data_IF_263159856287
#
_entry.id   IF_263159856287
#
_cell.length_a   1.000
_cell.length_b   1.000
_cell.length_c   1.000
_cell.angle_alpha   90.00
_cell.angle_beta   90.00
_cell.angle_gamma   90.00
#
_symmetry.space_group_name_H-M   'P 1'
#
loop_
_entity.id
_entity.type
_entity.pdbx_description
1 polymer ?
#
# COMPACT_ATOMS: atom_id res chain seq x y z
N UNK A 1 -5.33 55.32 -191.71
CA UNK A 1 -6.65 55.74 -192.05
C UNK A 1 -6.64 57.06 -190.66
N UNK A 2 -6.71 58.03 -190.57
CA UNK A 2 -7.06 58.62 -189.66
C UNK A 2 -7.83 58.45 -188.62
N UNK A 3 -8.03 58.31 -187.21
CA UNK A 3 -8.69 57.51 -186.15
C UNK A 3 -9.80 58.70 -186.01
N UNK A 4 -9.72 59.73 -186.52
CA UNK A 4 -10.62 60.99 -185.80
C UNK A 4 -11.70 61.59 -187.08
N UNK A 5 -11.90 60.11 -187.69
CA UNK A 5 -12.73 60.38 -189.30
C UNK A 5 -12.91 59.43 -190.15
N UNK A 6 -14.12 58.86 -190.14
CA UNK A 6 -14.07 57.46 -190.85
C UNK A 6 -14.08 58.17 -192.33
N UNK A 7 -13.52 56.99 -193.17
CA UNK A 7 -13.01 56.63 -194.68
C UNK A 7 -14.47 57.50 -195.71
N UNK A 8 -15.66 57.60 -195.26
CA UNK A 8 -16.62 58.39 -195.99
C UNK A 8 -16.27 59.39 -195.84
N UNK A 9 -16.30 60.39 -194.76
CA UNK A 9 -16.11 61.53 -194.23
C UNK A 9 -14.98 62.16 -195.17
N UNK A 10 -13.64 61.46 -194.82
CA UNK A 10 -12.98 61.94 -195.02
C UNK A 10 -12.61 62.21 -196.70
N UNK A 11 -13.49 60.87 -197.64
CA UNK A 11 -13.45 61.85 -199.35
C UNK A 11 -14.31 62.96 -199.57
N UNK A 12 -15.53 63.61 -198.54
CA UNK A 12 -16.04 64.60 -198.22
C UNK A 12 -15.65 65.79 -197.77
N UNK A 13 -15.00 65.73 -197.35
CA UNK A 13 -14.48 66.72 -196.63
C UNK A 13 -12.49 66.72 -197.82
N UNK A 14 -12.09 65.83 -198.08
CA UNK A 14 -10.98 66.34 -199.05
C UNK A 14 -10.46 66.92 -199.59
N UNK A 15 -11.20 68.16 -199.93
CA UNK A 15 -11.07 69.37 -200.50
C UNK A 15 -10.46 70.16 -199.56
N UNK A 16 -11.29 70.57 -198.66
CA UNK A 16 -11.14 71.82 -197.48
C UNK A 16 -10.15 70.37 -196.02
N UNK A 17 -9.00 71.20 -196.52
CA UNK A 17 -7.75 70.91 -195.55
C UNK A 17 -7.97 71.25 -193.96
N UNK A 18 -9.01 72.73 -194.10
CA UNK A 18 -9.20 73.02 -192.65
C UNK A 18 -10.40 72.20 -191.69
N UNK A 19 -11.07 71.59 -191.94
CA UNK A 19 -12.06 71.22 -191.67
C UNK A 19 -11.90 69.62 -191.12
N UNK A 20 -11.18 69.63 -192.25
CA UNK A 20 -10.30 67.71 -191.67
C UNK A 20 -9.19 68.10 -190.20
N UNK A 21 -9.12 69.36 -189.98
CA UNK A 21 -7.71 69.52 -188.95
C UNK A 21 -8.63 70.28 -187.69
N UNK A 22 -9.36 71.29 -188.09
CA UNK A 22 -10.94 71.16 -186.79
C UNK A 22 -11.60 69.88 -186.18
N UNK A 23 -11.82 68.34 -187.46
CA UNK A 23 -12.00 67.54 -186.90
C UNK A 23 -10.52 66.39 -186.39
N UNK A 24 -9.90 67.07 -186.50
CA UNK A 24 -8.82 66.36 -185.59
C UNK A 24 -8.34 66.76 -184.18
N UNK A 25 -8.52 68.30 -184.68
CA UNK A 25 -8.24 69.29 -183.36
C UNK A 25 -9.40 68.53 -181.83
N UNK A 26 -11.03 68.93 -182.53
CA UNK A 26 -11.58 68.05 -181.85
C UNK A 26 -11.60 67.04 -181.00
N UNK A 27 -11.10 65.95 -182.11
CA UNK A 27 -10.93 64.78 -181.64
C UNK A 27 -9.48 64.69 -180.36
N UNK A 28 -8.45 65.37 -180.66
CA UNK A 28 -7.36 65.33 -179.81
C UNK A 28 -8.01 65.98 -178.59
N UNK A 29 -8.58 67.52 -178.88
CA UNK A 29 -9.29 67.70 -177.36
C UNK A 29 -10.83 66.58 -176.62
N UNK A 30 -10.90 65.87 -177.25
CA UNK A 30 -11.82 65.22 -176.95
C UNK A 30 -10.81 64.03 -175.82
N UNK A 31 -9.77 63.38 -176.58
CA UNK A 31 -8.84 62.54 -176.26
C UNK A 31 -8.44 63.04 -175.19
N UNK A 32 -8.19 64.71 -174.92
CA UNK A 32 -7.03 65.01 -174.16
C UNK A 32 -8.05 65.43 -172.89
N UNK A 33 -9.31 65.25 -173.02
CA UNK A 33 -10.30 65.43 -171.55
C UNK A 33 -10.60 64.10 -171.32
N UNK A 34 -10.78 62.97 -171.98
CA UNK A 34 -10.91 61.67 -171.49
C UNK A 34 -10.04 61.17 -170.80
N UNK A 35 -8.47 61.75 -171.42
CA UNK A 35 -7.26 60.85 -170.56
C UNK A 35 -6.95 62.01 -169.32
N UNK A 36 -7.61 63.04 -169.47
CA UNK A 36 -7.79 63.91 -168.17
C UNK A 36 -8.88 63.48 -167.09
N UNK A 37 -9.91 63.46 -167.37
CA UNK A 37 -10.71 62.42 -166.71
C UNK A 37 -10.65 60.91 -166.40
N UNK A 38 -9.80 60.05 -166.76
CA UNK A 38 -9.21 58.87 -166.35
C UNK A 38 -8.19 59.06 -165.32
N UNK A 39 -7.32 60.20 -165.57
CA UNK A 39 -6.49 61.03 -164.78
C UNK A 39 -6.85 60.98 -163.40
N UNK A 40 -8.03 61.96 -163.66
CA UNK A 40 -8.79 62.12 -162.24
C UNK A 40 -9.20 60.74 -161.46
N UNK A 41 -9.96 60.34 -162.11
CA UNK A 41 -10.49 59.33 -161.87
C UNK A 41 -9.62 58.36 -160.82
N UNK A 42 -8.69 57.96 -161.61
CA UNK A 42 -7.54 57.17 -160.98
C UNK A 42 -6.61 57.97 -159.83
N UNK A 43 -6.64 59.15 -159.95
CA UNK A 43 -6.05 60.22 -158.75
C UNK A 43 -6.67 60.23 -157.49
N UNK A 44 -7.99 60.02 -157.88
CA UNK A 44 -9.33 60.51 -156.64
C UNK A 44 -9.12 58.98 -156.04
N UNK A 45 -9.49 57.39 -157.24
CA UNK A 45 -9.59 56.10 -156.03
C UNK A 45 -8.57 55.87 -155.75
N UNK A 46 -6.88 56.41 -155.94
CA UNK A 46 -5.70 56.26 -155.31
C UNK A 46 -6.03 56.89 -153.99
N UNK A 47 -6.26 58.24 -153.69
CA UNK A 47 -6.51 59.14 -152.42
C UNK A 47 -7.78 58.09 -152.19
N UNK A 48 -8.97 57.66 -152.37
CA UNK A 48 -9.88 56.61 -151.51
C UNK A 48 -9.24 55.69 -151.12
N UNK A 49 -8.19 55.10 -151.91
CA UNK A 49 -7.51 53.81 -151.01
C UNK A 49 -6.59 54.10 -149.92
N UNK A 50 -6.40 55.38 -150.26
CA UNK A 50 -5.05 55.65 -149.43
C UNK A 50 -5.33 56.16 -147.84
N UNK A 51 -6.54 56.44 -148.45
CA UNK A 51 -7.14 56.98 -147.06
C UNK A 51 -8.01 56.35 -146.24
N UNK A 52 -8.80 54.97 -146.82
CA UNK A 52 -8.75 54.04 -146.41
C UNK A 52 -7.88 52.90 -145.69
N UNK A 53 -6.79 52.78 -146.72
CA UNK A 53 -5.78 51.82 -145.52
C UNK A 53 -5.30 52.60 -144.56
N UNK A 54 -5.38 54.49 -144.78
CA UNK A 54 -4.75 55.07 -143.45
C UNK A 54 -5.98 54.50 -142.01
N UNK A 55 -7.59 54.30 -142.64
CA UNK A 55 -8.17 53.96 -141.43
C UNK A 55 -8.31 52.89 -140.89
N UNK A 56 -7.76 51.50 -141.85
CA UNK A 56 -8.09 50.45 -141.60
C UNK A 56 -6.71 49.82 -140.36
N UNK A 57 -5.51 50.74 -140.77
CA UNK A 57 -4.67 50.49 -140.10
C UNK A 57 -4.31 51.47 -138.81
N UNK A 58 -5.06 52.30 -138.95
CA UNK A 58 -5.10 53.37 -137.41
C UNK A 58 -6.38 52.58 -136.52
N UNK A 59 -6.84 51.48 -137.23
CA UNK A 59 -7.81 50.71 -136.51
C UNK A 59 -7.35 49.47 -136.00
N UNK A 60 -6.38 48.74 -136.68
CA UNK A 60 -5.58 47.77 -136.86
C UNK A 60 -4.63 47.98 -135.23
N UNK A 61 -4.12 49.23 -135.00
CA UNK A 61 -3.19 49.71 -134.11
C UNK A 61 -3.91 49.88 -132.71
N UNK A 62 -4.90 50.12 -132.83
CA UNK A 62 -5.44 50.53 -131.96
C UNK A 62 -6.55 49.33 -131.02
N UNK A 63 -7.26 48.15 -131.91
CA UNK A 63 -7.43 47.17 -131.75
C UNK A 63 -5.95 46.21 -130.94
N UNK A 64 -4.86 45.98 -131.69
CA UNK A 64 -3.94 45.24 -131.43
C UNK A 64 -3.34 46.04 -130.09
N UNK A 65 -3.53 47.36 -129.49
CA UNK A 65 -2.67 47.74 -128.50
C UNK A 65 -4.13 47.00 -127.24
N UNK A 66 -5.41 47.71 -127.47
CA UNK A 66 -6.24 47.18 -126.53
C UNK A 66 -6.19 45.16 -126.14
N UNK A 67 -5.93 44.71 -127.20
CA UNK A 67 -5.73 43.73 -127.29
C UNK A 67 -4.58 43.40 -126.11
N UNK A 68 -3.46 43.53 -126.44
CA UNK A 68 -2.61 44.01 -125.15
C UNK A 68 -3.13 44.13 -124.01
N UNK A 69 -3.49 45.03 -123.93
CA UNK A 69 -3.57 45.59 -122.73
C UNK A 69 -4.85 44.28 -122.28
N UNK A 70 -5.80 44.05 -122.62
CA UNK A 70 -6.44 42.87 -121.87
C UNK A 70 -5.89 41.80 -121.95
N UNK A 71 -4.59 40.99 -122.50
CA UNK A 71 -3.92 40.38 -122.58
C UNK A 71 -3.36 40.15 -121.22
N UNK A 72 -2.94 41.62 -121.05
CA UNK A 72 -2.05 41.76 -119.47
C UNK A 72 -2.97 41.45 -118.27
N UNK A 73 -3.79 42.34 -118.37
CA UNK A 73 -4.83 42.36 -117.24
C UNK A 73 -5.19 40.76 -116.96
N UNK A 74 -5.49 39.96 -117.90
CA UNK A 74 -6.02 38.45 -118.34
C UNK A 74 -4.70 37.32 -117.33
N UNK A 75 -3.79 38.18 -117.77
CA UNK A 75 -2.44 37.55 -116.83
C UNK A 75 -2.04 37.88 -115.58
N UNK A 76 -2.37 39.34 -115.30
CA UNK A 76 -2.19 39.60 -113.91
C UNK A 76 -3.25 38.67 -113.04
N UNK A 77 -4.74 38.98 -113.36
CA UNK A 77 -5.56 38.50 -112.70
C UNK A 77 -5.18 37.05 -112.62
N UNK A 78 -5.11 35.97 -113.66
CA UNK A 78 -4.96 34.52 -113.60
C UNK A 78 -3.69 34.27 -112.35
N UNK A 79 -2.76 35.52 -112.24
CA UNK A 79 -1.54 34.83 -111.45
C UNK A 79 -1.90 35.49 -110.09
N UNK A 80 -3.14 35.78 -110.01
CA UNK A 80 -3.40 36.54 -108.55
C UNK A 80 -4.43 35.68 -108.28
N UNK A 81 -5.20 34.79 -109.02
CA UNK A 81 -6.44 33.60 -109.21
C UNK A 81 -5.40 32.41 -108.73
N UNK A 82 -4.50 32.25 -109.12
CA UNK A 82 -3.64 31.10 -108.76
C UNK A 82 -2.87 31.36 -107.42
N UNK A 83 -2.37 32.74 -107.09
CA UNK A 83 -2.00 32.67 -105.21
C UNK A 83 -2.85 32.78 -104.74
N UNK A 84 -4.27 33.04 -104.63
CA UNK A 84 -5.37 33.22 -104.04
C UNK A 84 -5.86 31.29 -103.97
N UNK A 85 -5.85 30.74 -104.81
CA UNK A 85 -6.45 29.66 -104.71
C UNK A 85 -4.97 28.57 -104.15
N UNK A 86 -3.94 28.86 -104.32
CA UNK A 86 -2.86 28.02 -103.33
C UNK A 86 -2.97 28.59 -101.69
N UNK A 87 -3.26 29.70 -101.64
CA UNK A 87 -3.37 30.12 -99.96
C UNK A 87 -4.94 29.89 -99.78
N UNK A 88 -5.46 29.54 -99.83
CA UNK A 88 -7.13 28.79 -100.01
C UNK A 88 -6.81 27.53 -99.56
N UNK A 89 -5.88 26.75 -100.42
CA UNK A 89 -5.75 25.39 -100.08
C UNK A 89 -4.46 25.12 -98.46
N UNK A 90 -3.44 26.27 -98.51
CA UNK A 90 -2.82 25.99 -97.37
C UNK A 90 -3.51 26.48 -95.69
N UNK A 91 -4.88 27.76 -96.18
CA UNK A 91 -5.52 27.71 -95.12
C UNK A 91 -6.40 26.26 -94.58
N UNK A 92 -7.09 25.83 -95.98
CA UNK A 92 -7.98 24.08 -95.58
C UNK A 92 -7.48 23.51 -94.84
N UNK A 93 -5.83 23.17 -95.09
CA UNK A 93 -4.96 22.31 -94.80
C UNK A 93 -4.30 22.63 -93.31
N UNK A 94 -4.26 23.54 -92.95
CA UNK A 94 -3.98 24.23 -91.63
C UNK A 94 -5.71 23.90 -90.74
N UNK A 95 -6.63 24.41 -91.66
CA UNK A 95 -7.80 23.93 -90.51
C UNK A 95 -8.06 22.60 -90.72
N UNK A 96 -7.60 21.59 -91.26
CA UNK A 96 -7.87 20.43 -90.80
C UNK A 96 -6.77 19.89 -89.79
N UNK A 97 -5.48 20.48 -89.93
CA UNK A 97 -4.38 19.85 -88.68
C UNK A 97 -5.20 20.35 -87.35
N UNK A 98 -5.75 22.09 -87.40
CA UNK A 98 -5.73 22.39 -85.82
C UNK A 98 -7.00 21.81 -85.46
N UNK A 99 -8.18 21.28 -86.50
CA UNK A 99 -9.19 20.29 -86.38
C UNK A 99 -8.64 19.13 -85.27
N UNK A 100 -7.85 18.18 -85.89
CA UNK A 100 -6.93 16.98 -85.61
C UNK A 100 -6.73 17.07 -83.91
N UNK A 101 -6.06 18.23 -83.63
CA UNK A 101 -5.24 18.76 -82.64
C UNK A 101 -6.46 19.06 -81.54
N UNK A 102 -7.59 19.74 -82.06
CA UNK A 102 -8.67 19.74 -80.87
C UNK A 102 -9.06 18.47 -80.78
N UNK A 103 -9.59 17.79 -81.49
CA UNK A 103 -10.21 16.15 -80.85
C UNK A 103 -8.59 15.28 -80.20
N UNK A 104 -7.91 15.68 -80.21
CA UNK A 104 -6.62 14.87 -79.56
C UNK A 104 -6.56 15.45 -78.24
N UNK A 105 -7.11 17.19 -78.01
CA UNK A 105 -6.27 17.46 -76.98
C UNK A 105 -8.01 17.37 -75.85
N UNK A 106 -9.22 17.63 -76.48
CA UNK A 106 -10.43 16.87 -76.08
C UNK A 106 -10.42 15.41 -75.53
N UNK A 107 -9.63 14.63 -76.10
CA UNK A 107 -9.43 13.08 -75.37
C UNK A 107 -8.44 12.88 -74.27
N UNK A 108 -7.31 13.82 -75.00
CA UNK A 108 -6.60 14.15 -73.38
C UNK A 108 -7.11 14.41 -71.97
N UNK A 109 -8.26 15.45 -72.36
CA UNK A 109 -9.09 15.84 -70.96
C UNK A 109 -9.75 15.06 -70.35
N UNK A 110 -10.76 14.66 -71.43
CA UNK A 110 -11.68 13.29 -70.85
C UNK A 110 -11.17 12.23 -70.23
N UNK A 111 -9.78 11.71 -70.70
CA UNK A 111 -8.81 10.59 -70.05
C UNK A 111 -8.46 11.46 -68.32
N UNK A 112 -7.93 12.42 -68.29
CA UNK A 112 -7.40 13.46 -67.26
C UNK A 112 -8.45 13.41 -66.22
N UNK A 113 -9.81 13.60 -67.06
CA UNK A 113 -10.74 13.92 -66.22
C UNK A 113 -11.59 12.71 -65.25
N UNK A 114 -11.39 11.26 -66.19
CA UNK A 114 -11.85 10.40 -65.67
C UNK A 114 -10.95 9.78 -64.39
N UNK A 115 -9.51 9.64 -64.83
CA UNK A 115 -8.59 9.75 -63.79
C UNK A 115 -8.47 9.96 -62.58
N UNK A 116 -8.50 12.02 -62.58
CA UNK A 116 -9.56 12.75 -61.25
C UNK A 116 -10.64 12.20 -60.67
N UNK A 117 -11.36 11.27 -61.29
CA UNK A 117 -13.02 10.95 -60.77
C UNK A 117 -12.41 9.69 -60.16
N UNK A 118 -11.70 9.14 -60.65
CA UNK A 118 -11.30 7.76 -59.74
C UNK A 118 -9.93 7.62 -58.62
N UNK A 119 -9.31 8.89 -58.88
CA UNK A 119 -8.44 9.73 -57.66
C UNK A 119 -9.19 10.40 -56.38
N UNK A 120 -10.47 10.51 -56.77
CA UNK A 120 -11.16 11.86 -56.13
C UNK A 120 -12.06 10.20 -55.38
N UNK A 121 -12.34 9.37 -55.67
CA UNK A 121 -13.11 8.09 -55.01
C UNK A 121 -12.25 7.52 -54.45
N UNK A 122 -11.07 7.03 -54.71
CA UNK A 122 -10.12 6.20 -54.12
C UNK A 122 -9.75 6.80 -53.17
N UNK A 123 -9.49 8.46 -52.94
CA UNK A 123 -9.31 9.49 -51.89
C UNK A 123 -10.15 9.37 -50.44
N UNK A 124 -11.54 9.37 -50.64
CA UNK A 124 -12.76 9.42 -50.26
C UNK A 124 -12.64 8.00 -49.33
N UNK A 125 -12.65 6.69 -49.97
CA UNK A 125 -12.61 5.18 -49.33
C UNK A 125 -11.35 5.22 -48.36
N UNK A 126 -10.15 5.58 -48.65
CA UNK A 126 -9.55 5.73 -47.73
C UNK A 126 -9.41 6.65 -46.51
N UNK A 127 -10.23 7.95 -46.60
CA UNK A 127 -10.76 8.56 -45.54
C UNK A 127 -11.70 8.03 -44.84
N UNK A 128 -12.68 7.58 -45.51
CA UNK A 128 -13.51 6.48 -44.38
C UNK A 128 -13.16 5.46 -43.39
N UNK A 129 -12.04 4.78 -44.27
CA UNK A 129 -11.02 3.38 -43.89
C UNK A 129 -10.45 4.37 -42.47
N UNK A 130 -9.64 5.35 -42.54
CA UNK A 130 -8.90 6.06 -41.82
C UNK A 130 -10.37 6.52 -40.72
N UNK A 131 -11.19 7.22 -40.81
CA UNK A 131 -12.02 7.83 -39.46
C UNK A 131 -12.79 6.46 -38.75
N UNK A 132 -12.78 5.25 -39.53
CA UNK A 132 -13.04 4.23 -39.15
C UNK A 132 -11.99 3.44 -38.19
N UNK A 133 -10.71 3.40 -38.46
CA UNK A 133 -9.43 2.90 -37.51
C UNK A 133 -8.94 3.82 -36.09
N UNK A 134 -9.94 5.28 -36.49
CA UNK A 134 -9.56 6.25 -35.37
C UNK A 134 -10.77 5.90 -34.54
N UNK A 135 -11.81 5.48 -34.77
CA UNK A 135 -12.68 5.02 -33.96
C UNK A 135 -12.48 3.70 -33.09
N UNK A 136 -11.96 2.66 -34.23
CA UNK A 136 -11.57 1.65 -32.78
C UNK A 136 -10.19 2.01 -32.47
N UNK A 137 -9.08 2.43 -32.74
CA UNK A 137 -8.13 2.88 -31.69
C UNK A 137 -8.67 3.67 -30.34
N UNK A 138 -9.55 4.31 -30.61
CA UNK A 138 -10.40 5.29 -29.44
C UNK A 138 -11.49 4.17 -28.59
N UNK A 139 -11.86 3.39 -28.95
CA UNK A 139 -12.72 1.87 -28.14
C UNK A 139 -11.62 1.05 -27.72
N UNK A 140 -10.45 0.82 -28.26
CA UNK A 140 -9.74 0.09 -27.84
C UNK A 140 -8.65 0.71 -26.55
N UNK A 141 -8.25 1.97 -26.81
CA UNK A 141 -7.98 2.89 -25.93
C UNK A 141 -8.96 3.14 -24.60
N UNK A 142 -10.55 3.31 -24.55
CA UNK A 142 -11.61 3.85 -23.61
C UNK A 142 -10.97 1.68 -22.83
N UNK A 143 -10.65 1.01 -23.89
CA UNK A 143 -11.30 -0.30 -22.78
C UNK A 143 -9.41 -0.35 -22.01
N UNK A 144 -8.45 0.10 -22.64
CA UNK A 144 -7.42 -0.38 -22.21
C UNK A 144 -7.29 0.73 -20.62
N UNK A 145 -7.98 1.92 -21.05
CA UNK A 145 -8.23 2.86 -19.27
C UNK A 145 -8.77 2.27 -18.58
N UNK A 146 -10.00 1.18 -18.59
CA UNK A 146 -10.95 0.73 -17.74
C UNK A 146 -10.01 -0.75 -17.03
N UNK A 147 -9.40 -0.94 -17.80
CA UNK A 147 -8.23 -2.03 -17.55
C UNK A 147 -7.52 -1.66 -16.18
N UNK A 148 -6.75 -0.53 -16.48
CA UNK A 148 -5.86 0.42 -15.88
C UNK A 148 -6.69 0.93 -14.76
N UNK A 149 -7.92 1.30 -14.85
CA UNK A 149 -8.53 1.67 -13.56
C UNK A 149 -8.77 0.57 -12.27
N UNK A 150 -9.04 -0.58 -13.42
CA UNK A 150 -9.17 -1.67 -12.34
C UNK A 150 -7.87 -2.47 -11.38
N UNK A 151 -7.02 -2.06 -12.12
CA UNK A 151 -5.53 -2.75 -11.72
C UNK A 151 -5.62 -1.64 -10.75
N UNK A 152 -5.63 -0.45 -10.99
CA UNK A 152 -5.15 0.79 -9.95
C UNK A 152 -6.13 0.41 -8.24
N UNK A 153 -7.17 0.18 -8.71
CA UNK A 153 -8.42 0.16 -7.83
C UNK A 153 -7.94 -1.14 -6.69
N UNK A 154 -7.53 -2.39 -7.45
CA UNK A 154 -7.28 -3.23 -6.84
C UNK A 154 -5.64 -3.69 -6.09
N UNK A 155 -5.02 -2.43 -6.95
CA UNK A 155 -3.98 -2.70 -6.10
C UNK A 155 -3.54 -1.59 -4.81
N UNK A 156 -4.40 -0.97 -5.13
CA UNK A 156 -4.68 0.55 -3.55
C UNK A 156 -5.82 -1.00 -2.69
N UNK A 157 -6.34 -1.70 -2.85
CA UNK A 157 -7.10 -2.55 -2.02
C UNK A 157 -6.12 -3.24 -1.39
N UNK A 158 -5.53 -4.14 -2.24
CA UNK A 158 -4.66 -5.18 -1.69
C UNK A 158 -3.36 -4.57 -0.92
N UNK A 159 -3.13 -3.25 -0.72
CA UNK A 159 -2.58 -2.33 -0.14
C UNK A 159 -2.98 -2.12 0.98
N UNK A 160 -4.35 -1.97 1.30
CA UNK A 160 -5.21 -1.12 2.47
C UNK A 160 -5.34 -3.02 3.28
N UNK A 161 -5.28 -4.09 2.42
CA UNK A 161 -5.80 -5.01 3.30
C UNK A 161 -4.36 -5.66 3.85
N UNK A 162 -3.29 -5.22 3.41
CA UNK A 162 -1.56 -6.12 3.56
C UNK A 162 -1.34 -5.41 5.21
N UNK A 163 -1.42 -3.86 5.22
CA UNK A 163 -1.63 -2.67 6.12
C UNK A 163 -2.35 -3.66 7.62
N UNK A 164 -3.33 -3.35 7.12
CA UNK A 164 -4.62 -3.73 8.11
C UNK A 164 -4.36 -5.48 8.92
N UNK A 165 -3.65 -6.53 7.39
CA UNK A 165 -3.00 -7.71 8.44
C UNK A 165 -1.85 -7.66 9.07
N UNK A 166 -0.77 -6.33 8.85
CA UNK A 166 0.33 -6.10 9.47
C UNK A 166 -0.32 -5.71 11.19
N UNK A 167 -0.89 -4.60 10.86
CA UNK A 167 -1.60 -4.28 12.67
C UNK A 167 -2.11 -5.72 12.95
N UNK A 168 -2.65 -6.50 12.53
CA UNK A 168 -3.63 -7.73 13.48
C UNK A 168 -2.23 -8.38 13.98
N UNK A 169 -1.03 -8.60 13.19
CA UNK A 169 0.14 -9.60 13.34
C UNK A 169 0.50 -8.83 14.70
N UNK A 170 0.59 -7.55 14.66
CA UNK A 170 1.02 -6.90 15.70
C UNK A 170 0.97 -6.68 16.75
N UNK A 171 -0.81 -6.73 16.64
CA UNK A 171 -1.35 -6.88 18.32
C UNK A 171 -1.53 -8.34 18.69
N UNK A 172 -1.22 -9.76 17.72
CA UNK A 172 -1.95 -10.94 17.78
C UNK A 172 0.03 -10.98 18.53
N UNK A 173 1.15 -10.43 18.12
CA UNK A 173 2.38 -10.63 18.51
C UNK A 173 2.25 -10.32 20.63
N UNK A 174 2.08 -9.01 20.34
CA UNK A 174 1.33 -8.73 21.57
C UNK A 174 0.53 -9.15 22.69
N UNK A 175 -0.43 -9.72 22.37
CA UNK A 175 -1.24 -10.71 23.11
C UNK A 175 -0.82 -11.75 23.15
N UNK A 176 -0.14 -12.69 22.70
CA UNK A 176 1.12 -13.50 22.86
C UNK A 176 2.07 -13.39 23.78
N UNK A 177 2.75 -11.92 24.02
CA UNK A 177 3.58 -11.47 24.87
C UNK A 177 2.96 -11.42 26.18
N UNK A 178 1.74 -10.98 26.73
CA UNK A 178 1.13 -10.71 27.54
C UNK A 178 0.78 -12.16 27.87
N UNK A 179 0.35 -12.95 27.12
CA UNK A 179 -0.54 -14.36 27.38
C UNK A 179 1.37 -14.78 28.17
N UNK A 180 2.01 -14.82 27.37
CA UNK A 180 3.56 -15.79 28.01
C UNK A 180 3.86 -15.03 29.36
N UNK A 181 3.63 -13.45 29.57
CA UNK A 181 3.80 -12.87 30.76
C UNK A 181 3.04 -13.58 31.93
N UNK A 182 1.60 -13.62 31.39
CA UNK A 182 0.58 -13.94 32.26
C UNK A 182 1.17 -15.58 33.07
N UNK A 183 1.15 -16.73 31.88
CA UNK A 183 1.42 -18.43 32.44
C UNK A 183 2.88 -17.52 33.34
N UNK A 184 4.03 -17.30 32.99
CA UNK A 184 4.64 -17.11 34.02
C UNK A 184 4.37 -17.08 35.69
N UNK A 185 3.51 -15.14 35.50
CA UNK A 185 2.78 -15.03 36.89
C UNK A 185 2.15 -15.97 37.03
N UNK A 186 1.05 -17.08 36.81
CA UNK A 186 0.70 -17.82 37.66
C UNK A 186 1.27 -19.07 38.08
N UNK A 187 2.60 -19.76 37.35
CA UNK A 187 3.28 -20.37 37.25
C UNK A 187 4.05 -20.37 38.50
N UNK A 188 4.70 -18.59 39.08
CA UNK A 188 5.06 -18.23 40.27
C UNK A 188 4.42 -18.54 41.11
N UNK A 189 2.56 -18.34 41.13
CA UNK A 189 1.98 -18.11 42.17
C UNK A 189 1.77 -19.50 42.43
N UNK A 190 1.08 -20.74 41.36
CA UNK A 190 1.56 -21.98 42.16
C UNK A 190 2.35 -22.54 42.66
N UNK A 191 3.80 -22.11 42.39
CA UNK A 191 4.94 -22.61 42.93
C UNK A 191 5.10 -21.98 44.52
N UNK A 192 4.54 -20.60 44.26
CA UNK A 192 4.40 -20.01 45.81
C UNK A 192 3.25 -20.59 46.96
N UNK A 193 2.32 -21.28 46.08
CA UNK A 193 1.18 -21.55 47.08
C UNK A 193 1.73 -23.36 47.45
N UNK A 194 1.77 -24.13 46.58
CA UNK A 194 2.65 -25.07 47.24
C UNK A 194 3.60 -25.28 48.23
N UNK A 195 4.81 -24.13 48.07
CA UNK A 195 5.67 -24.00 49.20
C UNK A 195 4.87 -23.37 50.55
N UNK A 196 4.06 -22.68 50.47
CA UNK A 196 3.23 -22.13 51.54
C UNK A 196 2.17 -23.49 52.47
N UNK A 197 1.28 -24.64 51.74
CA UNK A 197 1.16 -25.18 52.04
C UNK A 197 1.98 -26.71 52.53
N UNK A 198 3.02 -26.67 51.98
CA UNK A 198 4.04 -27.29 52.54
C UNK A 198 4.84 -26.87 54.02
N UNK A 199 4.70 -25.25 54.11
CA UNK A 199 5.15 -24.96 55.29
C UNK A 199 4.10 -25.14 56.55
N UNK A 200 2.82 -24.82 55.98
CA UNK A 200 1.96 -25.06 56.99
C UNK A 200 1.44 -26.50 57.03
N UNK A 201 1.92 -27.10 56.81
CA UNK A 201 1.65 -28.63 56.71
C UNK A 201 3.18 -29.18 57.58
N UNK A 202 4.06 -28.42 57.65
CA UNK A 202 5.42 -29.22 58.65
C UNK A 202 5.33 -28.48 59.61
N UNK A 203 4.65 -26.81 60.15
CA UNK A 203 3.97 -26.29 60.94
C UNK A 203 2.81 -27.09 61.84
N UNK A 204 2.01 -27.77 61.03
CA UNK A 204 0.93 -28.34 62.15
C UNK A 204 1.25 -29.62 62.47
N UNK A 205 2.11 -30.49 61.80
CA UNK A 205 2.76 -31.45 62.35
C UNK A 205 4.05 -31.65 63.48
N UNK A 206 4.37 -30.35 63.47
CA UNK A 206 5.30 -29.92 64.70
C UNK A 206 4.43 -29.95 65.70
N UNK A 207 3.23 -29.36 65.53
CA UNK A 207 2.47 -28.97 66.62
C UNK A 207 2.13 -30.06 67.13
N UNK A 208 1.62 -31.21 66.44
CA UNK A 208 1.15 -31.98 66.91
C UNK A 208 2.06 -33.01 67.80
N UNK A 209 2.98 -33.02 67.16
CA UNK A 209 4.39 -33.52 67.64
C UNK A 209 4.57 -33.58 69.36
N UNK A 210 4.54 -31.75 69.67
CA UNK A 210 4.94 -30.87 70.68
C UNK A 210 3.77 -31.76 71.74
N UNK A 211 2.54 -31.56 71.13
CA UNK A 211 1.26 -31.46 72.00
C UNK A 211 1.05 -32.91 72.42
N UNK A 212 1.79 -34.03 71.46
CA UNK A 212 1.72 -35.91 72.04
C UNK A 212 2.95 -35.81 73.18
N UNK A 213 4.13 -34.94 72.60
CA UNK A 213 5.34 -34.95 74.20
C UNK A 213 4.59 -34.47 75.05
N UNK A 214 4.40 -33.24 74.93
CA UNK A 214 3.26 -32.42 76.33
C UNK A 214 2.52 -33.18 76.91
N UNK A 215 1.20 -34.06 75.90
CA UNK A 215 0.40 -35.19 76.63
C UNK A 215 1.33 -36.45 77.47
N UNK A 216 2.66 -36.61 77.03
CA UNK A 216 2.92 -38.07 77.34
C UNK A 216 3.80 -37.83 78.70
N UNK A 217 4.36 -36.44 78.76
CA UNK A 217 4.89 -35.41 79.57
C UNK A 217 3.63 -34.90 80.97
N UNK A 218 2.58 -35.05 80.46
CA UNK A 218 0.98 -34.85 81.82
C UNK A 218 0.79 -36.08 82.06
N UNK A 219 0.63 -37.19 80.87
CA UNK A 219 0.64 -38.18 82.02
C UNK A 219 1.69 -39.15 82.71
N UNK A 220 3.07 -38.96 82.55
CA UNK A 220 3.94 -39.70 83.46
C UNK A 220 4.03 -38.86 84.87
N UNK A 221 4.04 -36.88 84.58
CA UNK A 221 3.57 -36.10 85.97
C UNK A 221 2.30 -36.69 86.47
N UNK A 222 1.18 -36.76 85.72
CA UNK A 222 -0.12 -36.79 86.59
C UNK A 222 0.14 -38.47 87.38
N UNK A 223 0.53 -39.72 87.06
CA UNK A 223 1.03 -40.96 87.47
C UNK A 223 2.38 -41.18 88.54
N UNK A 224 3.09 -39.81 88.18
CA UNK A 224 4.63 -39.72 89.73
C UNK A 224 3.50 -38.78 91.14
N UNK A 225 2.27 -37.68 90.44
CA UNK A 225 1.79 -37.16 91.35
C UNK A 225 0.99 -38.04 92.01
N UNK A 226 0.33 -39.01 91.35
CA UNK A 226 -0.52 -39.98 91.72
C UNK A 226 -0.02 -41.13 92.69
N UNK A 227 1.69 -41.72 92.34
CA UNK A 227 2.16 -42.68 93.05
C UNK A 227 2.49 -41.61 94.65
N UNK A 228 3.07 -40.34 94.36
CA UNK A 228 3.16 -39.39 95.70
C UNK A 228 2.19 -39.05 96.77
N UNK A 229 1.25 -39.13 95.71
CA UNK A 229 -0.50 -38.99 96.73
C UNK A 229 -0.86 -40.26 97.69
N UNK A 230 -0.51 -41.39 96.78
CA UNK A 230 -0.08 -42.90 97.86
C UNK A 230 0.34 -42.45 98.02
N UNK A 231 1.83 -42.20 98.27
CA UNK A 231 2.67 -42.44 99.33
C UNK A 231 2.42 -41.77 100.44
N UNK A 232 1.57 -40.51 99.84
CA UNK A 232 1.49 -39.59 101.27
C UNK A 232 0.39 -40.16 102.06
N UNK A 233 -0.43 -40.68 101.01
CA UNK A 233 -1.81 -41.42 102.04
C UNK A 233 -1.64 -42.56 103.30
N UNK A 234 -0.26 -43.16 102.47
CA UNK A 234 0.15 -44.24 103.15
C UNK A 234 0.89 -44.09 104.19
N UNK A 235 1.70 -42.81 104.37
CA UNK A 235 2.56 -42.26 105.35
C UNK A 235 1.70 -41.45 106.29
N UNK A 236 0.55 -41.04 105.74
CA UNK A 236 0.04 -40.12 107.17
C UNK A 236 -1.10 -41.22 107.76
N UNK A 237 -1.38 -42.33 107.43
CA UNK A 237 -2.31 -43.43 107.94
C UNK A 237 -1.29 -44.21 108.58
N UNK A 238 -0.35 -44.30 108.69
CA UNK A 238 0.87 -44.94 109.60
C UNK A 238 1.45 -44.03 110.22
N UNK A 239 0.95 -42.79 109.94
CA UNK A 239 1.46 -42.10 111.33
C UNK A 239 0.64 -41.70 111.90
N UNK A 240 -0.72 -41.91 111.81
CA UNK A 240 -2.15 -41.76 112.49
C UNK A 240 -2.12 -43.15 113.85
N UNK A 241 -2.03 -44.12 112.72
CA UNK A 241 -1.50 -45.53 113.74
C UNK A 241 -0.59 -45.52 114.94
N UNK A 242 0.15 -44.44 114.15
CA UNK A 242 1.73 -44.22 115.49
C UNK A 242 0.89 -43.87 116.06
N UNK A 243 0.36 -42.41 116.12
CA UNK A 243 -0.08 -41.84 116.95
C UNK A 243 -1.57 -42.43 117.90
N UNK A 244 -2.51 -42.96 117.28
CA UNK A 244 -3.71 -43.76 118.36
C UNK A 244 -2.54 -45.11 119.10
N UNK A 245 -0.99 -45.23 118.61
CA UNK A 245 -0.44 -46.04 119.68
C UNK A 245 0.08 -45.48 120.25
N UNK A 246 0.77 -43.88 120.30
CA UNK A 246 1.13 -43.62 121.46
C UNK A 246 0.31 -42.62 122.32
N UNK A 247 -0.52 -42.25 121.94
CA UNK A 247 -2.24 -42.18 122.95
C UNK A 247 -2.36 -43.45 123.76
N UNK A 248 -2.89 -44.74 123.58
CA UNK A 248 -2.59 -46.21 124.07
C UNK A 248 -1.50 -46.15 125.06
N UNK A 249 0.08 -45.57 124.65
CA UNK A 249 1.09 -45.85 125.36
C UNK A 249 0.76 -44.91 126.65
N UNK A 250 0.72 -43.54 126.27
CA UNK A 250 0.18 -42.74 127.33
C UNK A 250 -0.82 -42.99 128.23
N UNK A 251 -1.79 -43.67 127.84
CA UNK A 251 -3.00 -44.19 128.60
C UNK A 251 -2.66 -45.33 130.09
N UNK A 252 -1.22 -45.78 129.15
CA UNK A 252 -0.72 -46.98 129.95
C UNK A 252 -0.16 -46.43 131.13
N UNK A 253 0.71 -45.63 130.07
CA UNK A 253 1.88 -44.85 131.05
C UNK A 253 1.34 -44.00 132.81
N UNK A 254 0.00 -43.24 132.03
CA UNK A 254 -0.78 -42.57 133.25
C UNK A 254 -1.41 -43.57 133.88
N UNK A 255 -2.01 -44.68 133.32
CA UNK A 255 -2.34 -46.08 134.67
C UNK A 255 -1.26 -46.59 135.65
N UNK A 256 0.29 -46.64 135.38
CA UNK A 256 1.27 -47.04 135.55
C UNK A 256 1.76 -45.71 136.42
N UNK A 257 1.83 -44.74 136.37
CA UNK A 257 1.90 -43.41 137.25
C UNK A 257 1.13 -43.39 138.60
N UNK A 258 -0.29 -43.50 138.02
CA UNK A 258 -1.30 -43.91 139.18
C UNK A 258 -1.21 -44.60 140.17
N UNK A 259 -0.48 -46.02 139.21
CA UNK A 259 -0.44 -47.23 140.16
C UNK A 259 0.67 -47.45 141.11
N UNK A 260 2.08 -46.67 140.31
CA UNK A 260 2.98 -45.93 141.59
C UNK A 260 2.98 -44.86 142.18
N UNK A 261 1.94 -44.13 142.12
CA UNK A 261 1.36 -43.02 143.05
C UNK A 261 0.92 -43.96 144.23
N UNK A 262 -0.02 -44.81 144.07
CA UNK A 262 -0.70 -45.39 145.16
C UNK A 262 0.20 -46.39 145.75
N UNK A 263 1.02 -47.02 145.12
CA UNK A 263 2.53 -47.81 145.49
C UNK A 263 3.39 -46.49 146.68
N UNK A 264 3.52 -45.45 146.16
CA UNK A 264 4.63 -44.37 147.09
C UNK A 264 3.80 -43.80 148.29
N UNK A 265 2.57 -44.03 148.19
CA UNK A 265 1.73 -43.31 149.17
C UNK A 265 1.59 -44.29 150.70
N UNK A 266 1.59 -45.64 150.21
CA UNK A 266 1.40 -46.77 150.56
C UNK A 266 2.83 -46.71 151.33
N UNK A 267 3.85 -46.32 151.04
CA UNK A 267 5.38 -46.41 151.22
C UNK A 267 5.42 -45.47 152.30
N UNK A 268 5.06 -43.90 152.12
CA UNK A 268 4.71 -42.86 152.52
C UNK A 268 3.99 -43.36 153.80
N UNK A 269 3.24 -43.95 153.90
CA UNK A 269 2.33 -44.78 155.28
C UNK A 269 2.99 -45.50 156.05
N UNK A 270 3.81 -46.07 155.28
CA UNK A 270 4.95 -47.00 156.38
C UNK A 270 6.17 -46.06 156.88
N UNK A 271 6.50 -45.66 156.04
CA UNK A 271 7.78 -44.63 156.78
C UNK A 271 7.43 -43.90 158.05
N UNK A 272 6.07 -42.84 157.74
CA UNK A 272 5.59 -42.32 158.77
C UNK A 272 5.68 -43.24 160.51
N UNK A 273 4.92 -44.63 160.08
CA UNK A 273 4.50 -45.87 161.08
C UNK A 273 6.19 -46.14 161.76
N UNK A 274 7.42 -46.38 160.90
CA UNK A 274 8.23 -46.57 161.20
C UNK A 274 8.85 -45.03 162.19
N UNK A 275 9.12 -44.12 161.65
CA UNK A 275 9.29 -42.45 162.39
C UNK A 275 8.69 -42.39 163.39
N UNK A 276 7.71 -42.56 163.44
CA UNK A 276 6.95 -42.73 165.22
C UNK A 276 7.27 -43.95 165.95
N UNK A 277 7.72 -44.72 165.42
CA UNK A 277 8.57 -46.04 166.40
C UNK A 277 10.11 -45.50 166.63
N UNK A 278 10.75 -45.43 165.89
CA UNK A 278 11.58 -44.67 165.94
C UNK A 278 11.72 -43.03 167.39
N UNK A 279 10.21 -42.41 166.97
CA UNK A 279 10.47 -41.74 168.34
C UNK A 279 10.22 -42.17 169.23
N UNK A 280 9.15 -43.25 169.69
CA UNK A 280 9.22 -43.93 170.83
C UNK A 280 10.34 -44.66 171.32
N UNK A 281 11.38 -45.18 170.55
CA UNK A 281 12.47 -45.49 170.88
C UNK A 281 13.81 -44.73 171.19
N UNK A 282 13.56 -43.65 170.45
CA UNK A 282 14.93 -42.01 171.01
C UNK A 282 14.13 -42.12 172.56
N UNK A 283 12.66 -41.77 173.07
CA UNK A 283 12.29 -41.16 173.97
C UNK A 283 12.57 -42.37 175.38
N UNK A 284 12.47 -43.35 174.93
CA UNK A 284 13.20 -44.56 175.58
C UNK A 284 15.02 -44.34 176.21
N UNK A 285 15.87 -44.26 175.21
CA UNK A 285 17.24 -44.14 175.12
C UNK A 285 17.61 -43.02 175.84
N UNK A 286 16.72 -42.17 175.79
CA UNK A 286 17.18 -40.94 176.31
C UNK A 286 16.88 -40.72 178.17
N UNK A 287 15.27 -41.85 178.67
CA UNK A 287 15.36 -42.35 180.35
C UNK A 287 16.69 -43.04 180.36
N UNK A 288 17.21 -43.80 179.65
CA UNK A 288 17.96 -45.08 180.21
C UNK A 288 19.16 -44.01 180.31
N UNK A 289 19.57 -42.62 180.02
CA UNK A 289 20.74 -42.15 179.65
C UNK A 289 20.61 -41.24 181.12
N UNK A 290 19.39 -40.30 181.04
CA UNK A 290 19.36 -39.83 182.52
C UNK A 290 19.15 -41.14 183.73
N UNK A 291 19.02 -42.26 183.85
CA UNK A 291 19.31 -43.48 184.85
C UNK A 291 20.56 -43.57 184.97
N UNK A 292 21.17 -43.14 184.23
CA UNK A 292 22.95 -44.14 183.77
C UNK A 292 23.91 -42.74 184.41
N UNK A 293 22.99 -41.41 184.60
CA UNK A 293 24.37 -40.30 184.96
C UNK A 293 23.79 -39.80 186.43
N UNK A 294 22.73 -40.24 187.35
CA UNK A 294 22.32 -40.37 188.58
C UNK A 294 23.19 -42.15 189.23
N UNK A 295 23.00 -42.91 188.38
CA UNK A 295 24.65 -43.83 189.22
C UNK A 295 25.79 -43.15 189.45
N UNK A 296 26.54 -42.82 188.23
CA UNK A 296 27.75 -41.86 188.22
C UNK A 296 28.24 -41.36 189.04
N UNK A 297 26.68 -40.09 189.48
CA UNK A 297 27.10 -39.45 191.02
C UNK A 297 26.83 -40.12 192.11
N UNK A 298 26.20 -41.62 192.47
CA UNK A 298 26.48 -42.40 193.83
C UNK A 298 27.78 -42.87 193.84
N UNK A 299 28.42 -43.02 192.58
CA UNK A 299 29.85 -43.96 192.63
C UNK A 299 30.35 -43.14 192.91
N UNK A 300 31.21 -42.44 192.82
CA UNK A 300 31.78 -40.89 193.12
C UNK A 300 31.84 -40.23 194.57
N UNK A 301 30.93 -40.58 195.03
CA UNK A 301 30.31 -39.72 196.68
C UNK A 301 30.74 -41.26 197.55
N UNK A 302 31.09 -42.72 197.19
CA UNK A 302 31.39 -43.56 197.65
C UNK A 302 33.02 -43.98 197.75
N UNK A 303 33.56 -43.99 196.86
CA UNK A 303 35.28 -43.51 196.44
C UNK A 303 35.64 -42.64 197.12
N UNK A 304 35.23 -41.71 198.06
CA UNK A 304 35.37 -40.39 198.36
C UNK A 304 35.80 -40.66 199.75
N UNK A 305 34.37 -41.40 200.88
CA UNK A 305 34.35 -41.64 202.24
C UNK A 305 35.89 -43.01 202.32
N UNK A 306 36.21 -44.19 201.00
CA UNK A 306 36.99 -44.83 201.44
C UNK A 306 38.42 -44.67 201.81
N UNK A 307 38.70 -43.47 200.76
CA UNK A 307 40.00 -43.08 201.51
C UNK A 307 39.88 -42.24 202.67
N UNK A 308 39.06 -41.77 203.49
CA UNK A 308 39.06 -41.36 204.62
C UNK A 308 39.19 -42.37 205.65
N UNK A 309 39.45 -43.63 205.54
CA UNK A 309 39.57 -44.51 206.04
C UNK A 309 40.93 -45.85 205.99
N UNK A 310 41.56 -45.44 205.11
CA UNK A 310 42.73 -46.85 204.79
C UNK A 310 43.89 -45.92 205.39
N UNK A 311 44.33 -44.88 205.95
CA UNK A 311 45.33 -45.00 206.68
C UNK A 311 45.20 -43.80 208.15
N UNK A 312 45.16 -44.79 208.66
CA UNK A 312 44.96 -44.57 210.31
C UNK A 312 45.98 -45.75 211.12
N UNK A 313 46.18 -46.78 210.09
CA UNK A 313 46.92 -47.67 210.63
C UNK A 313 47.73 -47.89 209.64
N UNK A 314 49.24 -47.60 209.92
CA UNK A 314 50.59 -48.94 209.67
C UNK A 314 51.81 -47.76 210.00
N UNK A 315 52.52 -47.80 210.59
CA UNK A 315 53.80 -47.20 211.00
C UNK A 315 53.40 -46.28 212.26
N UNK A 316 53.98 -46.30 213.71
CA UNK A 316 54.99 -47.16 214.10
C UNK A 316 56.60 -47.17 213.00
#
# INVERSE_FOLDING_TARGET
>A
MPLFISDEEFRQCSGDAGLVAEKADAFIRELYGQIETVKAEADAASITLEQTSSLIEQKYVSLSAEYSSLQSQYSELNSSFEQRNSELGKLQSGKQQLLLQSIEKDGEIERLTREAVELHKSKRQLMELLEQKDLEVSEKNATIKSYLDKIVNLTENAASKEARLGNLESELGRLNATSARLLQEKELLERHNTWLNEELTAKVDSLIQLRKANGELEADMSSKLADVEKKFKESSSSLKLHKDRINELEEKLASTERELLSTKDASAAAEERFSAEIATLSRLADLYKESSEEWSKKAAELEGVIKALEVSVVYS
#
